data_IF_485925001785
#
_entry.id   IF_485925001785
#
_cell.length_a   1.000
_cell.length_b   1.000
_cell.length_c   1.000
_cell.angle_alpha   90.00
_cell.angle_beta   90.00
_cell.angle_gamma   90.00
#
_symmetry.space_group_name_H-M   'P 1'
#
loop_
_entity.id
_entity.type
_entity.pdbx_description
1 polymer ?
#
# COMPACT_ATOMS: atom_id res chain seq x y z
N UNK A 1 30.53 32.05 28.71
CA UNK A 1 30.28 31.16 27.77
C UNK A 1 28.94 31.40 26.77
N UNK A 2 29.02 31.69 25.87
CA UNK A 2 26.68 32.51 25.54
C UNK A 2 26.83 31.00 25.17
N UNK A 3 25.89 29.90 25.56
CA UNK A 3 25.33 28.98 25.04
C UNK A 3 24.52 28.66 23.36
N UNK A 4 25.41 28.61 22.76
CA UNK A 4 24.91 28.59 21.52
C UNK A 4 23.35 27.55 21.31
N UNK A 5 22.73 27.99 21.10
CA UNK A 5 20.84 27.81 21.16
C UNK A 5 20.86 27.22 19.70
N UNK A 6 20.63 26.36 19.53
CA UNK A 6 20.40 25.25 18.50
C UNK A 6 19.32 26.54 17.26
N UNK A 7 18.34 27.09 18.13
CA UNK A 7 17.59 27.67 17.56
C UNK A 7 18.32 29.16 16.96
N UNK A 8 19.55 29.36 16.85
CA UNK A 8 20.10 30.18 16.50
C UNK A 8 20.47 29.88 14.97
N UNK A 9 20.51 28.48 14.95
CA UNK A 9 20.62 28.28 12.99
C UNK A 9 19.85 28.97 12.29
N UNK A 10 19.98 29.20 10.55
CA UNK A 10 18.74 29.54 10.02
C UNK A 10 18.04 28.80 9.83
N UNK A 11 16.85 28.75 9.86
CA UNK A 11 15.02 28.04 9.46
C UNK A 11 15.33 26.91 8.63
N UNK A 12 16.04 27.12 7.61
CA UNK A 12 16.56 26.03 5.96
C UNK A 12 17.54 24.81 6.60
N UNK A 13 18.31 25.48 7.42
CA UNK A 13 19.05 24.32 8.10
C UNK A 13 18.45 23.20 9.46
N UNK A 14 17.81 23.90 10.07
CA UNK A 14 16.90 22.90 11.02
C UNK A 14 15.48 22.39 10.34
N UNK A 15 15.32 22.93 9.14
CA UNK A 15 14.20 21.97 8.51
C UNK A 15 14.95 20.72 7.89
N UNK A 16 16.19 21.17 7.29
CA UNK A 16 16.85 19.81 6.17
C UNK A 16 17.33 18.70 7.87
N UNK A 17 18.02 19.29 8.60
CA UNK A 17 18.12 18.39 10.08
C UNK A 17 16.97 17.88 10.28
N UNK A 18 16.08 18.47 10.83
CA UNK A 18 14.82 17.95 11.27
C UNK A 18 13.74 16.68 10.45
N UNK A 19 14.46 17.18 8.99
CA UNK A 19 13.86 16.06 7.93
C UNK A 19 14.23 15.17 7.98
N UNK A 20 15.42 14.64 8.75
CA UNK A 20 16.07 13.00 8.96
C UNK A 20 15.50 12.78 9.83
N UNK A 21 14.44 13.26 11.30
CA UNK A 21 14.44 12.92 12.22
C UNK A 21 13.00 11.74 12.45
N UNK A 22 13.31 10.90 12.86
CA UNK A 22 11.70 9.51 13.31
C UNK A 22 10.77 10.61 13.72
N UNK A 23 9.53 10.30 13.54
CA UNK A 23 8.24 11.27 14.25
C UNK A 23 8.48 11.13 15.20
N UNK A 24 8.41 10.07 16.12
CA UNK A 24 8.82 10.16 17.20
C UNK A 24 9.50 11.08 18.05
N UNK A 25 9.69 11.73 17.61
CA UNK A 25 11.71 12.15 17.64
C UNK A 25 11.21 14.03 17.16
N UNK A 26 10.45 13.99 16.20
CA UNK A 26 10.20 15.48 15.96
C UNK A 26 8.87 15.80 16.78
N UNK A 27 7.93 14.80 16.80
CA UNK A 27 6.79 15.29 18.29
C UNK A 27 7.35 15.64 19.37
N UNK A 28 8.46 14.48 20.14
CA UNK A 28 8.98 15.30 21.18
C UNK A 28 9.79 16.33 20.86
N UNK A 29 10.24 16.70 20.14
CA UNK A 29 11.07 18.05 19.37
C UNK A 29 10.02 19.34 19.86
N UNK A 30 8.66 18.76 18.92
CA UNK A 30 7.48 20.07 18.93
C UNK A 30 6.78 20.07 20.09
N UNK A 31 7.49 19.91 21.38
CA UNK A 31 6.90 19.84 22.96
C UNK A 31 7.65 20.91 23.39
N UNK A 32 8.93 20.75 22.67
CA UNK A 32 9.98 21.73 23.83
C UNK A 32 9.38 23.36 23.66
N UNK A 33 8.85 23.85 22.62
CA UNK A 33 8.73 25.68 22.20
C UNK A 33 7.83 25.82 21.18
N UNK A 34 7.08 26.91 21.23
CA UNK A 34 6.06 27.15 19.70
C UNK A 34 6.94 27.31 18.43
N UNK A 35 8.14 27.62 18.45
CA UNK A 35 8.80 27.77 17.54
C UNK A 35 9.35 26.42 17.07
N UNK A 36 9.58 25.53 18.09
CA UNK A 36 9.97 24.00 17.43
C UNK A 36 8.77 23.73 17.64
N UNK A 37 7.73 23.41 17.77
CA UNK A 37 6.49 23.20 16.97
C UNK A 37 6.33 23.28 15.87
N UNK A 38 6.22 24.59 15.57
CA UNK A 38 5.97 24.81 14.04
C UNK A 38 6.83 24.24 13.30
N UNK A 39 8.19 24.35 13.64
CA UNK A 39 9.65 23.73 12.36
C UNK A 39 9.69 22.15 12.57
N UNK A 40 9.09 21.46 13.70
CA UNK A 40 8.47 20.27 13.56
C UNK A 40 7.49 19.90 12.82
N UNK A 41 6.71 20.39 12.89
CA UNK A 41 5.07 20.57 11.52
C UNK A 41 5.48 20.95 10.31
N UNK A 42 6.30 21.59 9.80
CA UNK A 42 7.33 21.75 8.28
C UNK A 42 7.89 21.28 8.20
N UNK A 43 8.49 20.35 8.87
CA UNK A 43 9.55 19.13 8.56
C UNK A 43 9.41 17.62 8.61
N UNK A 44 7.56 17.45 8.47
CA UNK A 44 7.14 16.24 7.77
C UNK A 44 7.11 15.70 6.58
N UNK A 45 8.17 14.78 6.00
CA UNK A 45 7.78 14.32 5.03
C UNK A 45 7.37 13.57 4.51
N UNK A 46 8.10 12.22 5.29
CA UNK A 46 7.13 11.19 4.96
C UNK A 46 6.53 10.34 6.67
N UNK A 47 5.60 10.09 5.98
CA UNK A 47 4.28 9.50 7.46
C UNK A 47 3.95 8.49 6.96
N UNK A 48 3.91 7.26 7.53
CA UNK A 48 3.00 5.97 7.27
C UNK A 48 2.15 6.00 8.49
N UNK A 49 0.99 5.92 7.83
CA UNK A 49 0.01 5.91 9.33
C UNK A 49 -1.36 4.95 9.61
N UNK A 50 -1.48 4.42 10.40
CA UNK A 50 -2.47 3.34 10.45
C UNK A 50 -3.46 3.15 12.05
N UNK A 51 -4.80 3.44 12.03
CA UNK A 51 -5.44 3.51 12.95
C UNK A 51 -6.25 2.08 12.97
N UNK A 52 -6.00 1.06 14.08
CA UNK A 52 -6.32 -0.29 14.72
C UNK A 52 -7.68 -0.16 15.76
N UNK A 53 -8.37 -1.00 15.35
CA UNK A 53 -9.40 -1.44 16.94
C UNK A 53 -9.05 -2.32 17.57
N UNK A 54 -8.00 -3.63 17.32
CA UNK A 54 -7.12 -4.65 17.63
C UNK A 54 -5.66 -4.16 17.69
N UNK A 55 -5.14 -5.10 18.11
CA UNK A 55 -3.57 -5.52 17.70
C UNK A 55 -3.05 -6.61 16.94
N UNK A 56 -4.42 -7.19 17.03
CA UNK A 56 -3.74 -8.22 16.36
C UNK A 56 -4.45 -7.51 14.31
N UNK A 57 -5.28 -6.75 14.50
CA UNK A 57 -5.54 -6.21 13.28
C UNK A 57 -4.57 -5.59 12.56
N UNK A 58 -3.85 -4.86 13.63
CA UNK A 58 -2.70 -4.09 13.29
C UNK A 58 -1.56 -4.81 12.80
N UNK A 59 -1.13 -6.05 13.49
CA UNK A 59 -0.14 -7.15 13.22
C UNK A 59 -0.99 -7.58 11.53
N UNK A 60 -1.98 -8.06 11.38
CA UNK A 60 -2.51 -8.36 10.15
C UNK A 60 -2.12 -7.57 9.07
N UNK A 61 -2.36 -6.15 9.14
CA UNK A 61 -2.71 -5.03 8.20
C UNK A 61 -1.17 -5.25 7.94
N UNK A 62 0.45 -5.12 9.04
CA UNK A 62 1.59 -5.34 8.47
C UNK A 62 1.73 -6.31 7.76
N UNK A 63 1.22 -7.11 7.70
CA UNK A 63 1.95 -8.44 7.51
C UNK A 63 1.66 -8.44 5.72
N UNK A 64 0.05 -7.75 5.50
CA UNK A 64 -0.32 -7.63 4.49
C UNK A 64 0.31 -6.57 3.32
N UNK A 65 0.97 -5.65 4.11
CA UNK A 65 2.24 -4.58 3.55
C UNK A 65 3.35 -5.10 3.00
N UNK A 66 4.03 -6.57 3.72
CA UNK A 66 4.97 -7.22 3.68
C UNK A 66 5.03 -8.10 2.60
N UNK A 67 3.40 -8.70 2.23
CA UNK A 67 3.18 -9.66 0.79
C UNK A 67 3.52 -9.41 -0.18
N UNK A 68 4.06 -7.65 -0.79
CA UNK A 68 4.05 -7.69 -2.14
C UNK A 68 5.91 -8.38 -2.56
N UNK A 69 5.94 -8.41 -3.60
CA UNK A 69 7.17 -8.92 -4.43
C UNK A 69 7.92 -7.45 -4.45
N UNK A 70 8.90 -7.68 -3.80
CA UNK A 70 9.99 -6.62 -4.01
C UNK A 70 11.15 -6.39 -5.54
N UNK A 71 10.80 -5.58 -6.17
CA UNK A 71 11.60 -5.64 -7.16
C UNK A 71 13.64 -5.30 -6.90
N UNK A 72 14.06 -6.53 -7.32
CA UNK A 72 15.52 -6.43 -7.10
C UNK A 72 16.47 -5.86 -7.51
N UNK A 73 16.46 -5.35 -8.62
CA UNK A 73 17.30 -4.48 -9.51
C UNK A 73 16.85 -3.05 -10.18
N UNK A 74 15.79 -3.07 -9.62
CA UNK A 74 15.10 -1.38 -9.40
C UNK A 74 14.82 -0.58 -8.34
N UNK A 75 15.45 0.13 -8.11
CA UNK A 75 15.07 1.25 -7.11
C UNK A 75 13.51 1.18 -7.05
N UNK A 76 12.62 0.94 -5.90
CA UNK A 76 11.28 1.20 -5.45
C UNK A 76 11.42 2.47 -5.06
N UNK A 77 9.97 3.26 -4.80
CA UNK A 77 10.25 4.89 -4.51
C UNK A 77 9.11 4.13 -3.02
N UNK A 78 8.95 3.03 -2.90
CA UNK A 78 8.57 2.46 -1.01
C UNK A 78 9.74 2.31 -0.81
N UNK A 79 10.59 1.76 -1.20
CA UNK A 79 11.88 1.08 -0.30
C UNK A 79 12.65 2.01 0.62
N UNK A 80 12.05 3.84 0.47
CA UNK A 80 12.95 4.28 0.91
C UNK A 80 12.04 4.79 2.14
N UNK A 81 10.96 3.71 2.40
CA UNK A 81 10.10 3.66 4.09
C UNK A 81 10.45 2.55 4.59
N UNK A 82 11.22 1.29 4.55
CA UNK A 82 11.47 0.15 4.70
C UNK A 82 13.44 0.25 5.14
N UNK A 83 13.36 0.10 6.26
CA UNK A 83 14.71 -0.26 7.13
C UNK A 83 14.95 -1.74 6.09
N UNK A 84 16.56 -1.44 5.23
CA UNK A 84 17.20 -3.20 4.77
C UNK A 84 17.23 -4.14 5.84
N UNK A 85 17.28 -3.82 7.04
CA UNK A 85 16.67 -4.80 7.95
C UNK A 85 15.50 -6.05 7.95
N UNK A 86 14.71 -4.96 7.10
CA UNK A 86 13.59 -5.71 6.41
C UNK A 86 13.35 -6.96 5.56
N UNK A 87 14.61 -6.61 4.64
CA UNK A 87 14.73 -7.56 4.11
C UNK A 87 15.52 -8.86 4.13
N UNK A 88 16.35 -9.20 5.12
CA UNK A 88 16.93 -10.20 5.68
C UNK A 88 15.91 -11.25 6.83
N UNK A 89 14.92 -10.64 7.23
CA UNK A 89 13.91 -11.20 7.89
C UNK A 89 12.92 -11.85 6.55
N UNK A 90 12.41 -11.74 5.82
CA UNK A 90 11.63 -12.29 4.67
C UNK A 90 12.82 -13.64 4.19
N UNK A 91 13.86 -13.37 4.29
CA UNK A 91 15.13 -14.61 3.92
C UNK A 91 15.16 -16.09 4.71
N UNK A 92 14.88 -15.11 5.93
CA UNK A 92 15.22 -16.36 7.35
C UNK A 92 14.34 -16.54 7.81
N UNK A 93 13.02 -17.44 7.12
CA UNK A 93 12.79 -18.12 8.07
C UNK A 93 13.15 -19.68 7.72
N UNK A 94 14.07 -20.84 8.82
CA UNK A 94 13.58 -21.56 8.60
C UNK A 94 12.51 -22.49 8.83
N UNK A 95 11.95 -22.74 8.36
CA UNK A 95 10.83 -24.34 8.68
C UNK A 95 11.49 -25.06 9.45
N UNK A 96 11.60 -24.78 10.94
CA UNK A 96 11.67 -26.93 11.94
C UNK A 96 11.73 -25.85 13.37
N UNK A 97 10.49 -27.03 14.14
CA UNK A 97 10.65 -27.46 15.42
C UNK A 97 9.63 -26.94 16.46
N UNK A 98 9.28 -27.27 17.12
CA UNK A 98 8.48 -27.34 18.32
C UNK A 98 9.40 -26.84 19.67
N UNK A 99 9.53 -25.53 20.26
CA UNK A 99 9.45 -25.28 21.60
C UNK A 99 8.94 -23.98 22.15
N UNK A 100 8.33 -24.15 23.32
CA UNK A 100 8.37 -23.32 24.20
C UNK A 100 7.78 -21.71 24.10
N UNK A 101 6.55 -21.69 24.83
CA UNK A 101 5.68 -20.70 24.85
C UNK A 101 6.16 -18.92 25.42
N UNK A 102 7.92 -18.86 24.90
CA UNK A 102 8.15 -17.56 26.03
C UNK A 102 8.71 -16.67 24.90
N UNK A 103 9.11 -16.48 23.60
CA UNK A 103 9.60 -15.66 22.41
C UNK A 103 9.21 -14.87 21.71
N UNK A 104 7.52 -15.20 22.15
CA UNK A 104 6.21 -14.25 21.02
C UNK A 104 6.12 -13.12 21.06
N UNK A 105 6.43 -12.59 22.29
CA UNK A 105 6.65 -11.26 23.07
C UNK A 105 7.23 -10.28 22.78
N UNK A 106 9.11 -10.72 22.15
CA UNK A 106 9.99 -10.18 22.08
C UNK A 106 10.17 -10.15 20.65
N UNK A 107 9.72 -10.77 19.95
CA UNK A 107 9.23 -10.86 18.46
C UNK A 107 8.30 -9.67 17.91
N UNK A 108 7.27 -9.49 18.86
CA UNK A 108 6.08 -8.33 18.60
C UNK A 108 6.36 -7.11 18.25
N UNK A 109 7.53 -6.82 19.72
CA UNK A 109 8.07 -5.28 19.36
C UNK A 109 8.83 -5.11 18.70
N UNK A 110 9.76 -5.85 18.28
CA UNK A 110 10.49 -5.98 17.09
C UNK A 110 10.26 -5.39 15.37
N UNK A 111 9.16 -6.27 15.43
CA UNK A 111 7.99 -5.57 13.79
C UNK A 111 7.34 -4.64 14.46
N UNK A 112 7.05 -4.28 15.47
CA UNK A 112 6.46 -2.54 15.74
C UNK A 112 7.42 -1.48 15.56
N UNK A 113 8.83 -1.76 15.63
CA UNK A 113 10.20 -0.22 15.14
C UNK A 113 10.59 -0.29 14.10
N UNK A 114 10.51 -1.01 12.92
CA UNK A 114 11.29 -1.10 11.41
C UNK A 114 10.90 -0.14 11.20
N UNK A 115 9.94 0.94 10.91
CA UNK A 115 9.68 1.98 10.21
C UNK A 115 9.63 3.46 10.94
N UNK A 116 10.86 4.09 11.09
CA UNK A 116 10.96 5.42 12.28
C UNK A 116 10.20 6.20 11.77
N UNK A 117 9.19 6.30 10.47
CA UNK A 117 7.96 7.26 9.59
C UNK A 117 6.67 6.73 10.18
N UNK A 118 6.90 5.32 10.73
CA UNK A 118 5.26 4.40 11.09
C UNK A 118 4.70 4.97 12.13
N UNK A 119 3.31 5.76 12.18
CA UNK A 119 2.71 5.79 12.59
C UNK A 119 1.88 5.08 13.51
N UNK A 120 1.53 4.11 13.98
CA UNK A 120 0.63 3.37 14.87
C UNK A 120 -0.53 3.69 16.01
N UNK A 121 -1.99 3.46 15.81
CA UNK A 121 -2.80 4.39 16.43
C UNK A 121 -3.49 2.82 16.72
N UNK A 122 -3.68 2.13 18.24
CA UNK A 122 -4.47 1.09 19.08
C UNK A 122 -5.79 2.41 19.32
N UNK A 123 -6.60 1.92 19.42
CA UNK A 123 -7.60 2.86 20.07
C UNK A 123 -8.33 1.82 20.91
N UNK A 124 -8.24 2.08 22.52
CA UNK A 124 -8.19 1.49 23.57
C UNK A 124 -9.86 1.24 23.70
N UNK A 125 -10.01 0.21 23.84
CA UNK A 125 -11.43 -0.42 24.06
C UNK A 125 -12.45 -0.29 23.09
N UNK A 126 -12.03 -0.34 22.02
CA UNK A 126 -13.18 -0.02 20.67
C UNK A 126 -13.69 -0.63 20.18
N UNK A 127 -14.34 -2.18 21.08
CA UNK A 127 -15.35 -2.84 20.98
C UNK A 127 -16.47 -2.19 22.38
N UNK A 128 -16.28 -0.97 22.44
CA UNK A 128 -17.55 -0.38 23.00
C UNK A 128 -18.29 0.37 22.76
N UNK A 129 -17.24 1.09 21.38
CA UNK A 129 -18.12 1.82 20.59
C UNK A 129 -18.92 1.60 19.28
N UNK A 130 -19.54 2.30 18.88
CA UNK A 130 -20.38 1.94 17.76
C UNK A 130 -19.56 2.26 16.28
N UNK A 131 -19.56 0.65 15.24
CA UNK A 131 -18.77 1.30 14.33
C UNK A 131 -18.44 2.58 13.32
N UNK A 132 -20.02 3.32 13.47
CA UNK A 132 -19.84 4.27 13.04
C UNK A 132 -18.81 5.90 13.38
N UNK A 133 -19.41 5.51 14.96
CA UNK A 133 -18.22 6.20 15.60
C UNK A 133 -16.48 6.15 16.09
N UNK A 134 -16.65 4.64 16.06
CA UNK A 134 -14.90 4.58 15.09
C UNK A 134 -14.67 5.12 13.83
N UNK A 135 -15.51 5.03 12.73
CA UNK A 135 -15.21 5.50 11.40
C UNK A 135 -15.66 6.70 11.57
N UNK A 136 -16.12 7.38 11.92
CA UNK A 136 -16.14 9.34 11.94
C UNK A 136 -14.50 9.89 12.86
N UNK A 137 -14.23 8.64 14.07
CA UNK A 137 -13.13 9.11 14.91
C UNK A 137 -11.55 9.02 13.98
N UNK A 138 -11.89 7.69 13.05
CA UNK A 138 -10.58 7.31 12.66
C UNK A 138 -10.32 8.57 11.10
N UNK A 139 -11.59 9.45 10.73
CA UNK A 139 -11.48 10.17 9.76
C UNK A 139 -11.31 11.76 9.80
N UNK A 140 -12.11 11.83 10.82
CA UNK A 140 -11.31 12.89 11.75
C UNK A 140 -10.01 13.14 12.09
N UNK A 141 -9.47 12.15 13.13
CA UNK A 141 -8.08 11.77 12.89
C UNK A 141 -7.02 12.01 11.90
N UNK A 142 -7.42 11.34 10.34
CA UNK A 142 -6.65 11.34 9.54
C UNK A 142 -6.61 12.80 8.98
N UNK A 143 -7.76 13.13 7.96
CA UNK A 143 -8.21 13.96 8.01
C UNK A 143 -7.24 15.43 8.91
N UNK A 144 -7.58 15.29 9.97
CA UNK A 144 -6.97 16.52 10.89
C UNK A 144 -5.27 16.69 10.57
N UNK A 145 -4.35 15.18 10.36
CA UNK A 145 -3.28 14.97 10.29
C UNK A 145 -2.24 15.43 9.10
N UNK A 146 -3.39 14.80 8.22
CA UNK A 146 -3.18 15.22 6.66
C UNK A 146 -3.20 16.91 6.33
N UNK A 147 -4.34 17.38 6.97
CA UNK A 147 -4.52 19.00 6.74
C UNK A 147 -3.18 19.42 7.14
N UNK A 148 -2.89 19.05 8.73
CA UNK A 148 -1.51 20.14 9.74
C UNK A 148 -0.32 19.78 8.71
N UNK A 149 -0.13 18.64 8.18
CA UNK A 149 0.94 18.55 6.95
C UNK A 149 1.12 18.67 5.57
N UNK A 150 0.15 19.30 5.22
CA UNK A 150 -0.35 19.47 3.55
C UNK A 150 0.95 19.96 3.27
N UNK A 151 1.82 20.80 3.22
CA UNK A 151 2.34 21.85 2.33
C UNK A 151 4.08 20.99 2.44
N UNK A 152 3.94 19.79 3.39
CA UNK A 152 5.50 19.19 3.50
C UNK A 152 5.74 17.79 2.76
N UNK A 153 4.28 16.89 2.83
CA UNK A 153 3.98 15.68 2.96
C UNK A 153 4.23 15.56 1.47
N UNK A 154 5.10 14.61 1.59
CA UNK A 154 5.86 13.86 -0.22
C UNK A 154 5.40 12.72 -0.17
N UNK A 155 5.80 12.21 1.11
CA UNK A 155 5.79 10.29 0.98
C UNK A 155 4.37 9.93 1.95
N UNK A 156 3.78 9.06 1.58
CA UNK A 156 2.46 9.38 2.40
C UNK A 156 1.83 7.76 2.00
N UNK A 157 2.14 6.78 3.12
CA UNK A 157 1.22 5.63 3.33
C UNK A 157 0.53 5.58 4.30
N UNK A 158 -1.01 5.28 3.93
CA UNK A 158 -2.32 4.84 4.55
C UNK A 158 -2.95 3.73 4.61
N UNK A 159 -3.02 2.92 5.93
CA UNK A 159 -3.86 2.43 6.11
C UNK A 159 -5.77 2.96 6.63
N UNK A 160 -6.36 3.03 5.91
CA UNK A 160 -7.74 3.42 6.02
C UNK A 160 -8.73 2.16 5.94
N UNK A 161 -9.82 2.46 7.34
CA UNK A 161 -11.11 1.10 7.16
C UNK A 161 -12.13 1.67 5.58
N UNK A 162 -12.26 2.78 5.19
CA UNK A 162 -12.85 3.08 3.84
C UNK A 162 -12.13 4.54 3.97
N UNK A 163 -12.66 5.10 2.41
CA UNK A 163 -12.05 6.28 1.54
C UNK A 163 -13.02 7.23 1.35
N UNK A 164 -13.30 7.62 2.59
CA UNK A 164 -14.85 8.50 2.44
C UNK A 164 -14.00 10.21 1.56
N UNK A 165 -15.22 10.98 1.39
CA UNK A 165 -15.24 12.13 0.88
C UNK A 165 -14.46 13.28 1.46
N UNK A 166 -14.37 13.45 2.79
CA UNK A 166 -13.49 14.23 3.62
C UNK A 166 -11.94 13.78 3.63
N UNK A 167 -11.59 12.32 3.42
CA UNK A 167 -9.97 11.92 3.34
C UNK A 167 -9.95 12.26 1.83
N UNK A 168 -10.66 12.60 1.37
CA UNK A 168 -10.07 12.95 -0.60
C UNK A 168 -10.12 14.16 -0.53
N UNK A 169 -10.89 15.05 0.14
CA UNK A 169 -10.32 16.12 0.23
C UNK A 169 -9.32 16.55 0.60
N UNK A 170 -8.85 16.04 1.77
CA UNK A 170 -7.32 16.32 2.81
C UNK A 170 -6.84 16.01 1.99
N UNK A 171 -6.68 14.84 0.67
CA UNK A 171 -5.52 14.47 0.27
C UNK A 171 -5.29 14.94 -0.82
N UNK A 172 -6.23 15.60 -1.75
CA UNK A 172 -6.77 16.24 -2.80
C UNK A 172 -6.09 17.51 -2.47
N UNK A 173 -5.72 17.89 -1.61
CA UNK A 173 -4.95 19.34 -0.89
C UNK A 173 -3.23 19.04 -0.51
N UNK A 174 -2.59 18.54 -1.23
CA UNK A 174 -1.54 17.86 -0.59
C UNK A 174 -0.57 18.33 -2.43
N UNK A 175 0.11 19.38 -2.22
CA UNK A 175 0.62 19.86 -3.31
C UNK A 175 2.18 19.11 -3.17
N UNK A 176 2.91 18.61 -2.69
CA UNK A 176 4.15 18.07 -2.60
C UNK A 176 4.07 16.60 -2.91
N UNK A 177 2.88 16.28 -2.84
CA UNK A 177 3.25 14.56 -2.54
C UNK A 177 4.16 14.07 -4.28
N UNK A 178 4.54 12.87 -3.75
CA UNK A 178 5.34 12.13 -4.90
C UNK A 178 5.16 10.75 -4.51
N UNK A 179 4.60 10.31 -3.44
CA UNK A 179 4.40 9.12 -2.88
C UNK A 179 3.37 8.37 -2.68
N UNK A 180 2.21 8.09 -3.38
CA UNK A 180 0.82 7.79 -2.55
C UNK A 180 0.56 6.06 -2.39
N UNK A 181 0.40 5.94 -0.78
CA UNK A 181 0.29 4.29 -1.02
C UNK A 181 -1.10 4.18 -0.15
N UNK A 182 -2.59 3.66 -0.76
CA UNK A 182 -3.65 3.84 -0.10
C UNK A 182 -3.96 2.38 0.48
N UNK A 183 -4.22 1.80 1.45
CA UNK A 183 -4.49 0.77 2.03
C UNK A 183 -6.15 0.49 2.42
N UNK A 184 -6.98 -0.27 1.31
CA UNK A 184 -8.15 -0.07 2.56
C UNK A 184 -8.56 -1.15 2.61
N UNK A 185 -8.84 -1.36 4.21
CA UNK A 185 -8.78 -2.17 4.76
C UNK A 185 -10.03 -2.57 5.31
N UNK A 186 -11.21 -2.91 5.54
CA UNK A 186 -12.62 -3.17 6.21
C UNK A 186 -12.42 -3.83 7.38
N UNK A 187 -12.16 -3.65 8.39
CA UNK A 187 -12.02 -4.28 10.13
C UNK A 187 -13.29 -4.99 10.16
N UNK A 188 -14.59 -4.05 9.87
CA UNK A 188 -15.55 -5.18 10.24
C UNK A 188 -16.97 -5.90 8.93
N UNK A 189 -15.68 -6.15 8.14
CA UNK A 189 -16.28 -6.97 6.89
C UNK A 189 -17.04 -7.59 7.11
N UNK A 190 -16.68 -8.89 8.20
CA UNK A 190 -18.12 -10.07 8.68
C UNK A 190 -18.85 -9.75 9.47
N UNK A 191 -19.06 -9.02 10.12
CA UNK A 191 -19.68 -8.13 10.96
C UNK A 191 -20.90 -6.82 10.35
N UNK A 192 -20.47 -6.70 9.29
CA UNK A 192 -21.14 -5.26 8.61
C UNK A 192 -22.50 -5.84 7.25
N UNK A 193 -23.76 -5.06 7.72
CA UNK A 193 -24.75 -5.64 7.08
C UNK A 193 -24.56 -5.39 5.31
N UNK A 194 -24.93 -6.18 4.54
CA UNK A 194 -24.67 -5.46 3.07
C UNK A 194 -25.21 -4.32 2.47
N UNK A 195 -25.90 -3.81 3.27
CA UNK A 195 -26.76 -2.51 2.87
C UNK A 195 -25.56 -1.78 3.37
N UNK A 196 -24.53 -1.29 4.33
CA UNK A 196 -23.87 -0.53 4.81
C UNK A 196 -22.61 -0.91 4.32
N UNK A 197 -22.37 -1.83 3.86
CA UNK A 197 -21.09 -2.29 2.71
C UNK A 197 -21.48 -1.61 1.16
N UNK A 198 -22.18 -1.45 0.81
CA UNK A 198 -22.50 -1.09 -0.51
C UNK A 198 -22.94 0.56 -0.06
N UNK A 199 -23.03 0.84 0.62
CA UNK A 199 -22.85 2.61 0.77
C UNK A 199 -21.36 3.15 1.25
N UNK A 200 -20.45 2.10 1.85
CA UNK A 200 -19.67 2.60 2.14
C UNK A 200 -18.94 2.96 0.36
N UNK A 201 -19.09 1.52 -0.08
CA UNK A 201 -18.77 1.13 -1.97
C UNK A 201 -18.70 2.52 -2.53
N UNK A 202 -20.20 2.96 -2.10
CA UNK A 202 -20.74 4.40 -3.20
C UNK A 202 -19.90 5.74 -2.33
N UNK A 203 -19.66 5.76 -1.38
CA UNK A 203 -18.78 6.63 -0.64
C UNK A 203 -17.23 7.04 -1.42
N UNK A 204 -16.62 5.76 -1.48
CA UNK A 204 -15.45 5.26 -2.26
C UNK A 204 -15.33 5.86 -3.63
N UNK A 205 -16.61 5.33 -4.09
CA UNK A 205 -16.39 5.60 -5.76
C UNK A 205 -16.74 7.46 -5.49
N UNK A 206 -17.38 7.64 -5.18
CA UNK A 206 -17.60 9.67 -5.05
C UNK A 206 -15.75 9.76 -4.60
N UNK A 207 -15.49 9.40 -3.59
CA UNK A 207 -14.22 9.93 -2.89
C UNK A 207 -13.27 9.49 -4.45
N UNK A 208 -12.79 8.80 -4.72
CA UNK A 208 -11.89 8.89 -5.78
C UNK A 208 -12.20 9.24 -7.07
N UNK A 209 -13.69 10.27 -7.15
CA UNK A 209 -13.96 11.17 -8.60
C UNK A 209 -13.61 12.27 -7.93
N UNK A 210 -13.29 12.37 -6.40
CA UNK A 210 -12.99 13.91 -6.28
C UNK A 210 -11.33 13.65 -6.24
N UNK A 211 -10.74 12.74 -5.84
CA UNK A 211 -9.53 12.33 -6.67
C UNK A 211 -9.03 12.74 -7.93
N UNK A 212 -9.60 12.11 -8.84
CA UNK A 212 -9.59 11.87 -10.11
C UNK A 212 -9.57 13.04 -10.95
N UNK A 213 -10.45 14.29 -10.77
CA UNK A 213 -11.06 15.44 -11.12
C UNK A 213 -9.94 16.50 -10.48
N UNK A 214 -9.63 16.50 -9.23
CA UNK A 214 -9.23 17.95 -8.89
C UNK A 214 -7.54 17.47 -8.14
N UNK A 215 -7.09 16.42 -8.23
CA UNK A 215 -5.95 15.73 -7.03
C UNK A 215 -4.89 16.58 -7.78
N UNK A 216 -4.26 17.61 -7.20
CA UNK A 216 -2.92 18.65 -7.50
C UNK A 216 -2.26 18.10 -7.44
N UNK A 217 -1.59 17.04 -6.63
CA UNK A 217 -0.18 16.04 -7.01
C UNK A 217 -0.54 15.25 -8.31
N UNK A 218 -1.78 15.04 -8.67
CA UNK A 218 -2.11 14.16 -9.90
C UNK A 218 -0.82 13.87 -10.49
N UNK A 219 -0.52 15.02 -11.00
CA UNK A 219 0.65 15.68 -12.10
C UNK A 219 2.38 15.19 -11.43
N UNK A 220 1.94 15.52 -10.09
CA UNK A 220 3.81 15.28 -9.74
C UNK A 220 3.92 14.02 -9.41
N UNK A 221 3.07 13.56 -9.15
CA UNK A 221 3.52 11.75 -8.49
C UNK A 221 4.25 10.72 -9.03
N UNK A 222 4.75 10.14 -8.20
CA UNK A 222 6.11 9.74 -9.00
C UNK A 222 5.70 7.86 -8.84
N UNK A 223 5.23 7.95 -7.61
CA UNK A 223 4.50 6.43 -6.98
C UNK A 223 3.28 6.54 -7.08
N UNK A 224 2.62 5.17 -7.30
CA UNK A 224 1.14 5.17 -6.78
C UNK A 224 0.63 3.86 -6.40
N UNK A 225 0.01 3.24 -5.17
CA UNK A 225 -0.06 2.15 -4.53
C UNK A 225 -1.60 2.26 -4.08
N UNK A 226 -2.45 1.18 -4.57
CA UNK A 226 -3.71 1.08 -4.18
C UNK A 226 -3.79 0.02 -4.07
N UNK A 227 -4.10 -0.50 -2.59
CA UNK A 227 -4.67 -2.22 -2.09
C UNK A 227 -5.96 -2.15 -1.65
N UNK A 228 -6.78 -2.80 -1.63
CA UNK A 228 -8.56 -3.03 -1.62
C UNK A 228 -9.24 -2.52 -2.05
N UNK A 229 -9.09 -1.09 -2.70
CA UNK A 229 -10.23 0.11 -3.06
C UNK A 229 -11.08 -0.60 -3.89
N UNK A 230 -12.47 0.27 -4.21
CA UNK A 230 -13.34 0.33 -5.07
C UNK A 230 -12.74 1.42 -5.92
N UNK A 231 -11.67 1.15 -7.04
CA UNK A 231 -11.24 2.20 -7.81
C UNK A 231 -11.75 1.69 -9.08
N UNK A 232 -12.12 2.18 -10.04
CA UNK A 232 -12.49 1.62 -11.48
C UNK A 232 -11.85 2.20 -12.47
N UNK A 233 -11.34 1.61 -13.61
CA UNK A 233 -10.03 1.88 -15.05
C UNK A 233 -10.58 3.53 -15.16
N UNK A 234 -11.84 3.51 -15.56
CA UNK A 234 -12.02 5.26 -15.82
C UNK A 234 -11.59 6.12 -15.02
N UNK A 235 -11.54 6.01 -13.29
CA UNK A 235 -10.89 6.84 -12.21
C UNK A 235 -9.33 6.82 -12.66
N UNK A 236 -8.46 5.48 -12.66
CA UNK A 236 -7.38 5.15 -12.59
C UNK A 236 -6.52 5.84 -13.44
N UNK A 237 -7.61 6.10 -14.90
CA UNK A 237 -7.94 6.27 -16.48
C UNK A 237 -7.24 8.08 -15.86
N UNK A 238 -8.28 8.56 -15.25
CA UNK A 238 -8.44 10.05 -14.81
C UNK A 238 -7.18 10.30 -14.09
N UNK A 239 -7.03 10.22 -13.11
CA UNK A 239 -5.50 9.87 -12.03
C UNK A 239 -4.42 10.22 -12.99
N UNK A 240 -4.30 8.95 -13.88
CA UNK A 240 -2.78 8.76 -14.52
C UNK A 240 -2.95 9.86 -15.54
N UNK A 241 -3.92 10.13 -16.26
CA UNK A 241 -3.93 11.06 -17.45
C UNK A 241 -3.35 12.56 -17.07
N UNK A 242 -3.45 13.15 -15.85
CA UNK A 242 -2.53 14.19 -15.32
C UNK A 242 -1.10 14.05 -14.88
N UNK A 243 -0.64 12.70 -15.40
CA UNK A 243 0.29 12.27 -14.51
C UNK A 243 1.49 11.79 -16.00
N UNK A 244 2.71 12.13 -16.10
CA UNK A 244 4.01 11.78 -16.76
C UNK A 244 4.95 11.16 -16.20
N UNK A 245 5.13 10.94 -15.05
CA UNK A 245 6.30 10.89 -13.88
C UNK A 245 6.03 10.06 -13.45
N UNK A 246 5.29 9.11 -13.17
CA UNK A 246 4.85 7.82 -12.33
C UNK A 246 5.44 6.61 -13.02
N UNK A 247 6.46 6.18 -11.94
CA UNK A 247 7.25 5.41 -12.05
C UNK A 247 7.21 3.97 -11.86
N UNK A 248 6.07 3.92 -11.22
CA UNK A 248 5.73 2.80 -9.94
C UNK A 248 3.90 2.50 -9.77
N UNK A 249 4.05 1.85 -10.42
CA UNK A 249 2.09 1.30 -10.15
C UNK A 249 2.11 0.05 -9.61
N UNK A 250 1.12 -0.09 -8.10
CA UNK A 250 0.43 -0.95 -7.56
C UNK A 250 -0.62 -1.15 -7.90
N UNK A 251 -1.57 -1.82 -8.20
CA UNK A 251 -3.02 -2.57 -8.23
C UNK A 251 -3.63 -3.42 -7.59
N UNK A 252 -3.68 -3.38 -6.19
CA UNK A 252 -3.55 -4.66 -5.37
C UNK A 252 -5.25 -4.83 -4.83
N UNK A 253 -5.88 -6.26 -5.18
CA UNK A 253 -6.81 -6.61 -4.54
C UNK A 253 -7.99 -5.22 -5.27
N UNK A 254 -8.25 -4.56 -6.70
CA UNK A 254 -8.74 -4.27 -6.82
C UNK A 254 -9.51 -4.80 -7.86
N UNK A 255 -11.22 -4.73 -7.15
CA UNK A 255 -11.94 -5.41 -8.31
C UNK A 255 -13.13 -4.92 -9.37
N UNK A 256 -12.56 -3.26 -9.39
CA UNK A 256 -13.63 -2.00 -10.51
C UNK A 256 -12.55 -2.25 -10.95
N UNK A 257 -11.21 -2.81 -11.36
CA UNK A 257 -10.59 -2.63 -12.87
C UNK A 257 -10.12 -3.56 -13.27
N UNK A 258 -10.83 -3.32 -14.84
CA UNK A 258 -11.41 -4.09 -15.86
C UNK A 258 -9.96 -4.35 -16.75
N UNK A 259 -10.40 -4.96 -18.04
CA UNK A 259 -9.24 -5.09 -18.70
C UNK A 259 -9.04 -3.88 -19.81
N UNK A 260 -9.75 -2.98 -19.63
CA UNK A 260 -9.12 -1.64 -20.11
C UNK A 260 -8.46 -1.42 -19.38
N UNK A 261 -7.92 -1.56 -18.50
CA UNK A 261 -6.74 -0.85 -17.60
C UNK A 261 -5.53 -1.36 -18.85
N UNK A 262 -5.29 -1.95 -19.31
CA UNK A 262 -3.93 -2.70 -20.41
C UNK A 262 -4.02 -2.13 -21.39
N UNK A 263 -5.66 -1.80 -22.04
CA UNK A 263 -5.51 -0.73 -22.72
C UNK A 263 -4.98 0.89 -22.68
N UNK A 264 -5.47 1.11 -21.51
CA UNK A 264 -5.26 2.70 -20.99
C UNK A 264 -3.47 2.89 -21.40
N UNK A 265 -3.31 1.53 -19.89
CA UNK A 265 -1.74 2.05 -19.79
C UNK A 265 -1.31 2.00 -21.08
N UNK A 266 -0.84 0.72 -21.90
CA UNK A 266 -0.10 0.52 -23.18
C UNK A 266 -0.35 1.43 -24.37
N UNK A 267 -1.28 1.59 -24.32
CA UNK A 267 -2.11 2.68 -25.88
C UNK A 267 -2.14 3.93 -25.46
N UNK A 268 -3.26 4.21 -24.39
CA UNK A 268 -3.33 6.20 -24.38
C UNK A 268 -2.69 6.94 -23.31
N UNK A 269 -1.77 6.22 -22.20
CA UNK A 269 -0.95 7.05 -21.33
C UNK A 269 -0.39 7.29 -21.45
N UNK A 270 0.15 8.54 -21.51
CA UNK A 270 1.42 9.63 -21.91
C UNK A 270 2.58 9.13 -20.91
N UNK A 271 2.38 8.86 -19.97
CA UNK A 271 3.38 7.85 -18.81
C UNK A 271 4.18 6.43 -19.12
N UNK A 272 3.39 6.29 -20.21
CA UNK A 272 3.88 4.51 -20.91
C UNK A 272 5.38 4.49 -20.75
N UNK A 273 6.18 5.06 -21.33
CA UNK A 273 7.80 4.94 -21.56
C UNK A 273 8.85 5.48 -20.01
N UNK A 274 7.84 6.15 -18.92
CA UNK A 274 8.59 6.10 -17.56
C UNK A 274 8.31 5.47 -16.87
N UNK A 275 7.60 4.38 -17.26
CA UNK A 275 6.86 3.52 -15.91
C UNK A 275 7.81 2.17 -15.59
N UNK A 276 8.45 2.21 -14.89
CA UNK A 276 9.42 0.96 -14.34
C UNK A 276 8.66 -0.51 -13.73
N UNK A 277 7.84 -0.43 -13.10
CA UNK A 277 7.22 -0.91 -11.71
C UNK A 277 6.20 -1.06 -12.07
N UNK A 278 5.44 -2.13 -12.23
CA UNK A 278 4.00 -2.38 -12.54
C UNK A 278 3.85 -3.88 -11.48
N UNK A 279 2.66 -3.58 -10.40
CA UNK A 279 1.97 -4.99 -10.16
C UNK A 279 0.31 -4.58 -9.97
N UNK A 280 0.05 -5.36 -10.70
CA UNK A 280 -1.34 -6.11 -10.65
C UNK A 280 -1.51 -7.20 -9.83
N UNK A 281 -1.71 -7.53 -8.68
CA UNK A 281 -2.26 -8.66 -7.77
C UNK A 281 -3.45 -8.68 -7.09
N UNK A 282 -3.80 -10.02 -7.59
CA UNK A 282 -4.91 -10.18 -6.93
C UNK A 282 -6.52 -9.34 -7.24
N UNK A 283 -6.28 -8.73 -8.09
CA UNK A 283 -7.07 -7.92 -8.35
C UNK A 283 -8.65 -8.86 -9.76
N UNK A 284 -7.75 -10.25 -9.85
CA UNK A 284 -8.63 -10.65 -10.99
C UNK A 284 -8.54 -10.22 -12.17
N UNK A 285 -7.87 -9.40 -12.93
CA UNK A 285 -8.31 -9.32 -13.84
C UNK A 285 -8.19 -9.86 -14.88
N UNK A 286 -8.87 -10.43 -16.33
CA UNK A 286 -8.28 -11.25 -16.91
C UNK A 286 -7.60 -10.73 -18.29
N UNK A 287 -6.46 -10.70 -18.54
CA UNK A 287 -5.64 -10.70 -19.11
C UNK A 287 -5.79 -11.55 -20.30
N UNK A 288 -5.92 -11.30 -21.40
CA UNK A 288 -6.01 -12.50 -22.41
C UNK A 288 -4.61 -11.59 -23.85
N UNK A 289 -4.28 -13.36 -24.57
CA UNK A 289 -3.53 -13.02 -25.14
C UNK A 289 -3.43 -11.13 -26.20
N UNK A 290 -4.27 -11.18 -26.27
CA UNK A 290 -4.73 -9.93 -27.04
C UNK A 290 -4.33 -8.36 -26.81
N UNK A 291 -3.98 -8.69 -25.09
CA UNK A 291 -3.84 -7.96 -24.24
C UNK A 291 -2.54 -7.74 -24.06
N UNK A 292 -1.77 -8.59 -23.93
CA UNK A 292 -0.16 -8.98 -24.23
C UNK A 292 0.49 -8.07 -24.93
N UNK A 293 0.00 -7.34 -26.02
CA UNK A 293 0.62 -6.09 -27.43
C UNK A 293 0.27 -4.94 -26.19
N UNK A 294 -0.41 -4.78 -25.63
CA UNK A 294 -0.32 -3.23 -25.23
C UNK A 294 0.38 -3.52 -23.38
N UNK A 295 0.58 -4.34 -22.78
CA UNK A 295 1.66 -4.31 -21.99
C UNK A 295 3.51 -4.12 -22.91
N UNK A 296 3.27 -4.84 -23.86
CA UNK A 296 4.81 -4.63 -24.88
C UNK A 296 4.63 -3.01 -25.58
N UNK A 297 3.68 -2.40 -25.37
CA UNK A 297 3.81 -0.61 -25.20
C UNK A 297 4.19 -0.25 -23.71
N UNK A 298 4.88 -0.84 -22.89
CA UNK A 298 5.30 -0.44 -21.63
C UNK A 298 6.85 -0.51 -21.79
N UNK A 299 7.50 0.33 -22.70
CA UNK A 299 9.05 0.14 -23.08
C UNK A 299 9.93 0.37 -22.14
N UNK A 300 9.34 1.10 -20.91
CA UNK A 300 10.18 1.47 -20.17
C UNK A 300 10.13 -0.11 -18.70
N UNK A 301 9.53 -0.39 -18.67
CA UNK A 301 9.02 -1.33 -17.34
C UNK A 301 10.48 -2.53 -17.67
N UNK A 302 10.89 -2.44 -16.09
CA UNK A 302 11.58 -3.27 -15.10
C UNK A 302 11.37 -4.71 -14.62
N UNK A 303 10.13 -3.98 -13.73
CA UNK A 303 9.48 -5.19 -13.30
C UNK A 303 8.00 -5.21 -13.20
N UNK A 304 7.22 -6.60 -14.04
CA UNK A 304 5.79 -6.99 -14.08
C UNK A 304 5.88 -8.04 -12.80
N UNK A 305 4.77 -7.93 -11.81
CA UNK A 305 4.08 -8.13 -11.26
C UNK A 305 2.70 -8.89 -11.49
N UNK A 306 2.22 -9.98 -11.72
CA UNK A 306 0.53 -10.12 -12.32
C UNK A 306 -0.22 -11.19 -11.49
N UNK A 307 0.50 -11.61 -9.97
CA UNK A 307 0.26 -13.10 -8.95
C UNK A 307 -1.32 -12.29 -8.40
N UNK A 308 -2.00 -13.99 -9.15
CA UNK A 308 -3.56 -13.72 -9.32
C UNK A 308 -4.56 -13.05 -10.02
N UNK A 309 -4.08 -12.25 -11.22
CA UNK A 309 -4.34 -12.57 -12.61
C UNK A 309 -5.17 -13.44 -13.04
N UNK A 310 -6.08 -13.73 -13.87
CA UNK A 310 -6.30 -14.56 -15.26
C UNK A 310 -5.42 -14.48 -16.59
N UNK A 311 -4.80 -15.28 -16.58
CA UNK A 311 -4.38 -15.32 -18.08
C UNK A 311 -3.95 -16.22 -18.83
N UNK A 312 -3.41 -16.16 -19.86
CA UNK A 312 -2.73 -17.47 -20.56
C UNK A 312 -1.36 -18.36 -20.13
N UNK A 313 -1.03 -19.34 -20.31
CA UNK A 313 -0.19 -19.93 -19.86
C UNK A 313 1.13 -19.36 -20.14
N UNK A 314 1.98 -19.74 -18.31
CA UNK A 314 3.10 -19.07 -18.27
C UNK A 314 4.14 -18.95 -19.37
N UNK A 315 3.85 -20.07 -19.65
CA UNK A 315 5.11 -20.57 -21.42
C UNK A 315 4.53 -19.01 -22.34
N UNK A 316 3.29 -18.51 -22.40
CA UNK A 316 3.20 -17.44 -23.68
C UNK A 316 3.77 -16.21 -23.41
N UNK A 317 4.23 -16.23 -21.59
CA UNK A 317 4.37 -14.65 -21.09
C UNK A 317 5.89 -15.02 -21.09
N UNK A 318 6.88 -15.91 -21.05
CA UNK A 318 7.69 -16.57 -20.74
C UNK A 318 8.59 -16.15 -22.71
N UNK A 319 7.62 -17.04 -23.45
CA UNK A 319 8.05 -16.11 -25.22
C UNK A 319 7.64 -14.95 -25.35
N UNK A 320 6.99 -14.20 -24.79
CA UNK A 320 6.73 -12.89 -25.29
C UNK A 320 7.29 -12.22 -24.16
N UNK A 321 8.06 -12.20 -23.28
CA UNK A 321 9.28 -11.30 -22.71
C UNK A 321 10.42 -12.00 -22.87
N UNK A 322 10.90 -12.93 -24.02
CA UNK A 322 12.24 -13.44 -24.61
C UNK A 322 12.21 -12.41 -26.02
N UNK A 323 11.13 -12.79 -26.72
CA UNK A 323 11.09 -12.06 -28.07
C UNK A 323 10.58 -10.20 -28.07
N UNK A 324 9.86 -10.10 -27.04
CA UNK A 324 9.19 -8.81 -27.48
C UNK A 324 9.32 -7.42 -25.95
N UNK A 325 9.06 -8.24 -24.49
CA UNK A 325 9.23 -7.45 -23.68
C UNK A 325 10.29 -7.24 -23.58
N UNK A 326 11.20 -8.20 -22.84
CA UNK A 326 12.61 -8.19 -22.20
C UNK A 326 12.81 -7.55 -20.89
N UNK A 327 11.47 -7.73 -20.04
CA UNK A 327 11.76 -7.00 -18.82
C UNK A 327 12.33 -8.22 -18.00
N UNK A 328 13.62 -7.46 -17.41
CA UNK A 328 14.31 -8.13 -16.70
C UNK A 328 13.40 -8.80 -14.82
N UNK A 329 12.63 -8.63 -14.97
CA UNK A 329 11.88 -8.93 -13.96
C UNK A 329 10.12 -9.55 -14.02
N UNK A 330 10.18 -10.49 -14.47
CA UNK A 330 8.94 -10.62 -14.56
C UNK A 330 8.37 -12.08 -13.77
N UNK A 331 7.24 -11.78 -12.89
CA UNK A 331 6.42 -12.96 -12.32
C UNK A 331 4.75 -12.75 -12.97
N UNK A 332 4.39 -13.84 -13.68
CA UNK A 332 3.93 -14.41 -14.22
C UNK A 332 2.80 -14.32 -13.47
N UNK A 333 1.18 -14.50 -14.15
CA UNK A 333 -0.05 -14.75 -13.26
C UNK A 333 0.25 -16.33 -12.77
N UNK A 334 -0.53 -16.64 -11.19
CA UNK A 334 -0.47 -18.11 -10.82
C UNK A 334 -1.41 -18.48 -11.73
N UNK A 335 -1.42 -19.68 -12.20
CA UNK A 335 -2.58 -20.25 -13.09
C UNK A 335 -3.77 -20.77 -11.75
N UNK A 336 -5.04 -19.81 -12.46
CA UNK A 336 -6.11 -20.11 -11.70
C UNK A 336 -6.45 -21.59 -11.44
N UNK A 337 -6.37 -22.34 -10.28
CA UNK A 337 -6.83 -23.57 -10.20
C UNK A 337 -8.24 -23.66 -10.40
N UNK A 338 -9.07 -22.62 -10.92
CA UNK A 338 -10.47 -22.54 -11.24
C UNK A 338 -10.73 -23.78 -12.60
N UNK A 339 -9.34 -24.12 -13.10
CA UNK A 339 -9.54 -25.20 -14.35
C UNK A 339 -9.57 -26.92 -13.84
N UNK A 340 -8.54 -26.76 -12.59
CA UNK A 340 -8.14 -27.94 -12.16
C UNK A 340 -9.21 -28.76 -11.77
N UNK A 341 -10.18 -29.01 -12.53
CA UNK A 341 -10.96 -30.19 -11.71
C UNK A 341 -10.26 -31.70 -10.82
N UNK A 342 -9.33 -31.11 -10.55
CA UNK A 342 -8.79 -32.31 -9.03
C UNK A 342 -8.93 -31.64 -8.26
N UNK A 343 -9.84 -32.30 -7.56
CA UNK A 343 -10.11 -31.82 -6.01
C UNK A 343 -8.99 -31.51 -5.05
N UNK A 344 -8.64 -31.03 -4.25
CA UNK A 344 -7.99 -30.99 -3.64
C UNK A 344 -8.04 -31.88 -2.71
N UNK A 345 -6.76 -33.02 -3.43
CA UNK A 345 -6.94 -33.94 -2.45
C UNK A 345 -5.83 -33.72 -1.10
N UNK A 346 -6.69 -33.77 -0.09
CA UNK A 346 -5.57 -33.60 1.14
C UNK A 346 -5.45 -35.15 1.30
N UNK A 347 -4.07 -35.12 0.49
CA UNK A 347 -3.07 -36.45 1.33
C UNK A 347 -3.63 -36.62 2.65
N UNK A 348 -4.49 -37.91 3.47
CA UNK A 348 -4.73 -38.11 4.76
C UNK A 348 -3.65 -39.22 4.87
N UNK A 349 -2.68 -38.90 5.47
CA UNK A 349 -1.64 -39.86 6.14
C UNK A 349 -2.69 -41.08 6.29
N UNK A 350 -2.44 -42.55 5.74
CA UNK A 350 -3.24 -43.97 5.50
C UNK A 350 -3.54 -44.09 7.42
N UNK A 351 -2.35 -43.81 7.86
CA UNK A 351 -2.88 -44.26 9.35
C UNK A 351 -3.61 -43.58 10.11
N UNK A 352 -4.08 -42.56 9.84
CA UNK A 352 -5.45 -42.00 10.35
C UNK A 352 -6.57 -42.55 10.09
N UNK A 353 -6.75 -43.12 8.76
CA UNK A 353 -7.68 -43.87 8.49
C UNK A 353 -8.02 -45.18 9.04
N UNK A 354 -7.14 -45.77 9.15
CA UNK A 354 -6.78 -47.23 10.26
C UNK A 354 -7.70 -46.84 11.78
N UNK A 355 -7.28 -45.75 12.25
CA UNK A 355 -7.98 -45.30 13.53
C UNK A 355 -9.50 -45.28 13.44
N UNK A 356 -9.62 -45.16 12.69
CA UNK A 356 -11.26 -44.56 12.80
C UNK A 356 -12.32 -45.74 12.32
N UNK A 357 -11.63 -46.41 12.03
CA UNK A 357 -12.38 -47.77 11.76
C UNK A 357 -12.15 -49.07 12.70
N UNK A 358 -12.22 -48.35 13.80
CA UNK A 358 -12.18 -49.82 15.16
C UNK A 358 -13.44 -48.97 16.14
N UNK A 359 -14.78 -48.80 15.92
CA UNK A 359 -15.82 -49.03 16.91
C UNK A 359 -16.81 -50.06 16.54
#
# INVERSE_FOLDING_TARGET
MKSSTLLALPPELLVHILSFLPVKSLLKFSETSHASHALATSSLHTLSLSIHTTRIGGIMSRLGATTLPIPKDTASAFASARNPLSASLAESIPRSSRSSQSSFALAEDSILHCDPHAVHVLIPDAHTFDPSTLLAFHNALISSVITRHKTTLRHLDLSLWSLTPQIAHALKALPALRTLSLRIEDPHARSTSRRIRLAHRLEECVAWDILAEDAGWAAALRALRIDGAQIGTAQLGRILSCNRLCRELWVCKCHNVDRGVWRYLGGEWKGRKGLQVLGVLKSFVDVEEEDLRFIGGLDGLKFLALQGCNGPDNDVFDERNRDVWHIPELIPPQPSSRGSSVPAFIEVDPAYQAALNIA
#
